data_IF_838626655229
#
_entry.id   IF_838626655229
#
_cell.length_a   1.000
_cell.length_b   1.000
_cell.length_c   1.000
_cell.angle_alpha   90.00
_cell.angle_beta   90.00
_cell.angle_gamma   90.00
#
_symmetry.space_group_name_H-M   'P 1'
#
loop_
_entity.id
_entity.type
_entity.pdbx_description
1 polymer ?
#
# COMPACT_ATOMS: atom_id res chain seq x y z
N UNK A 1 3.29 0.75 -15.89
CA UNK A 1 3.79 -0.16 -14.96
C UNK A 1 4.15 1.12 -13.92
N UNK A 2 3.58 0.80 -12.36
CA UNK A 2 3.56 1.72 -11.46
C UNK A 2 5.28 1.19 -10.40
N UNK A 3 6.11 2.26 -10.64
CA UNK A 3 7.29 1.60 -9.81
C UNK A 3 6.95 1.85 -8.30
N UNK A 4 7.63 1.13 -7.03
CA UNK A 4 7.67 1.51 -5.53
C UNK A 4 8.38 2.89 -5.64
N UNK A 5 9.27 3.98 -6.62
CA UNK A 5 9.34 4.90 -6.31
C UNK A 5 7.97 6.36 -6.33
N UNK A 6 7.75 5.35 -7.35
CA UNK A 6 6.04 6.60 -7.50
C UNK A 6 5.01 6.69 -6.31
N UNK A 7 5.15 5.00 -5.47
CA UNK A 7 4.47 5.22 -4.63
C UNK A 7 5.40 5.58 -3.14
N UNK A 8 6.75 6.11 -3.25
CA UNK A 8 7.57 7.16 -2.18
C UNK A 8 6.82 8.88 -2.27
N UNK A 9 6.11 8.98 -3.15
CA UNK A 9 6.57 10.41 -3.74
C UNK A 9 4.71 10.68 -3.09
N UNK A 10 3.83 10.12 -2.99
CA UNK A 10 2.64 10.08 -2.64
C UNK A 10 2.41 9.93 -0.98
N UNK A 11 3.26 11.21 -0.60
CA UNK A 11 3.07 10.55 1.05
C UNK A 11 1.86 11.50 1.72
N UNK A 12 0.37 11.48 0.65
CA UNK A 12 -0.42 12.48 1.55
C UNK A 12 -1.29 11.52 2.49
N UNK A 13 -1.41 10.73 1.87
CA UNK A 13 -2.64 9.50 2.01
C UNK A 13 -2.06 8.46 3.02
N UNK A 14 -1.10 7.93 3.07
CA UNK A 14 -0.85 6.79 3.91
C UNK A 14 0.46 7.26 4.53
N UNK A 15 0.75 6.25 5.59
CA UNK A 15 1.88 6.30 6.57
C UNK A 15 3.30 5.23 5.95
N UNK A 16 4.08 5.14 5.63
CA UNK A 16 4.88 3.59 5.19
C UNK A 16 6.07 4.01 6.84
N UNK A 17 6.65 2.65 6.98
CA UNK A 17 7.50 1.92 8.15
C UNK A 17 8.17 1.31 7.19
N UNK A 18 9.55 1.34 6.94
CA UNK A 18 10.57 0.65 6.24
C UNK A 18 10.84 -0.51 7.48
N UNK A 19 11.55 -1.43 7.11
CA UNK A 19 11.94 -2.75 7.70
C UNK A 19 12.29 -3.81 6.96
N UNK A 20 13.65 -3.60 7.51
CA UNK A 20 14.40 -5.05 6.35
C UNK A 20 14.21 -5.02 4.98
N UNK A 21 14.05 -3.88 4.34
CA UNK A 21 14.00 -4.30 2.44
C UNK A 21 12.51 -3.99 2.23
N UNK A 22 11.69 -4.20 3.38
CA UNK A 22 10.50 -4.31 2.85
C UNK A 22 9.30 -2.77 3.94
N UNK A 23 8.75 -2.64 2.99
CA UNK A 23 8.08 -1.39 3.24
C UNK A 23 6.11 -1.63 3.64
N UNK A 24 5.51 -0.93 4.81
CA UNK A 24 4.82 -1.35 5.20
C UNK A 24 3.68 0.00 4.83
N UNK A 25 2.76 0.35 3.95
CA UNK A 25 1.72 1.48 4.34
C UNK A 25 0.55 1.15 4.99
N UNK A 26 0.29 2.25 6.07
CA UNK A 26 -0.99 2.32 6.57
C UNK A 26 -1.82 3.29 6.22
N UNK A 27 -3.10 3.57 6.61
CA UNK A 27 -3.90 4.93 5.88
C UNK A 27 -3.61 5.83 7.06
N UNK A 28 -3.60 7.38 6.62
CA UNK A 28 -3.94 8.30 7.85
C UNK A 28 -5.54 7.97 8.31
N UNK A 29 -5.42 8.44 9.18
CA UNK A 29 -6.43 8.83 10.05
C UNK A 29 -7.77 9.50 9.25
N UNK A 30 -8.62 9.00 8.69
CA UNK A 30 -9.81 9.43 8.07
C UNK A 30 -9.76 9.47 6.18
N UNK A 31 -8.52 8.76 6.32
CA UNK A 31 -8.64 8.12 4.90
C UNK A 31 -8.35 6.57 4.66
N UNK A 32 -9.51 5.85 5.57
CA UNK A 32 -9.40 4.25 5.84
C UNK A 32 -10.16 4.11 4.49
N UNK A 33 -11.23 4.55 3.64
CA UNK A 33 -11.52 4.11 2.75
C UNK A 33 -11.01 4.35 1.22
N UNK A 34 -10.03 5.72 1.14
CA UNK A 34 -9.13 6.06 0.20
C UNK A 34 -8.28 5.03 0.11
N UNK A 35 -7.59 4.10 1.31
CA UNK A 35 -6.79 3.48 1.36
C UNK A 35 -7.00 2.13 0.75
N UNK A 36 -8.66 1.78 1.31
CA UNK A 36 -8.69 0.78 0.91
C UNK A 36 -9.43 0.34 -0.81
N UNK A 37 -8.97 1.71 -1.59
CA UNK A 37 -9.82 1.69 -3.05
C UNK A 37 -8.13 1.83 -3.92
N UNK A 38 -7.20 2.59 -2.75
CA UNK A 38 -5.85 2.47 -3.50
C UNK A 38 -5.34 1.37 -3.54
N UNK A 39 -5.42 0.12 -2.11
CA UNK A 39 -4.67 -0.99 -2.47
C UNK A 39 -5.58 -1.86 -3.36
N UNK A 40 -6.61 -1.78 -3.25
CA UNK A 40 -7.61 -2.70 -4.35
C UNK A 40 -7.12 -2.29 -6.06
N UNK A 41 -7.09 -0.94 -6.46
CA UNK A 41 -6.69 -0.76 -7.70
C UNK A 41 -5.43 -1.16 -7.46
N UNK A 42 -4.10 -1.16 -6.69
CA UNK A 42 -2.71 -1.98 -6.81
C UNK A 42 -2.77 -3.31 -6.86
N UNK A 43 -3.78 -3.86 -6.54
CA UNK A 43 -3.60 -5.33 -7.04
C UNK A 43 -4.20 -5.75 -8.47
N UNK A 44 -5.12 -5.15 -9.05
CA UNK A 44 -5.57 -5.11 -9.82
C UNK A 44 -4.75 -4.50 -10.84
N UNK A 45 -3.57 -4.26 -11.22
CA UNK A 45 -2.50 -3.94 -11.44
C UNK A 45 -1.83 -5.37 -12.17
N UNK A 46 -1.70 -5.48 -13.00
CA UNK A 46 -0.74 -6.92 -13.56
C UNK A 46 0.79 -6.40 -13.72
N UNK A 47 1.21 -5.46 -13.67
CA UNK A 47 2.24 -4.92 -13.88
C UNK A 47 3.24 -4.14 -12.83
N UNK A 48 3.82 -4.62 -12.30
CA UNK A 48 4.44 -4.53 -10.80
C UNK A 48 5.76 -4.22 -10.49
N UNK A 49 7.10 -3.73 -10.29
CA UNK A 49 8.41 -3.85 -10.21
C UNK A 49 8.21 -4.20 -8.34
N UNK A 50 7.28 -4.31 -7.59
CA UNK A 50 7.31 -4.79 -6.34
C UNK A 50 6.00 -5.89 -5.95
N UNK A 51 6.39 -6.85 -5.32
CA UNK A 51 5.14 -7.42 -4.37
C UNK A 51 4.46 -7.06 -3.46
N UNK A 52 3.19 -7.25 -3.62
CA UNK A 52 2.15 -6.47 -2.30
C UNK A 52 1.58 -7.39 -1.77
N UNK A 53 1.61 -7.64 0.06
CA UNK A 53 0.65 -8.16 0.48
C UNK A 53 -0.18 -7.44 1.33
N UNK A 54 -1.18 -7.29 0.99
CA UNK A 54 -2.49 -5.99 2.01
C UNK A 54 -2.92 -7.20 2.95
N UNK A 55 -3.64 -6.45 4.29
CA UNK A 55 -4.06 -7.10 5.12
C UNK A 55 -5.16 -6.73 5.52
N UNK A 56 -6.77 -7.30 6.22
CA UNK A 56 -7.33 -6.78 6.20
C UNK A 56 -8.07 -6.67 7.65
N UNK A 57 -8.89 -5.35 8.46
CA UNK A 57 -9.20 -5.45 9.30
C UNK A 57 -10.58 -6.39 9.63
N UNK A 58 -10.93 -5.60 10.72
CA UNK A 58 -12.39 -6.78 11.53
C UNK A 58 -13.18 -6.20 10.43
N UNK A 59 -13.71 -4.78 9.67
CA UNK A 59 -14.84 -4.46 8.64
C UNK A 59 -14.15 -4.70 7.90
N UNK A 60 -13.16 -5.90 7.29
CA UNK A 60 -12.69 -5.96 5.35
C UNK A 60 -12.77 -4.83 5.00
N UNK A 61 -11.48 -4.06 5.57
CA UNK A 61 -11.01 -2.93 4.72
C UNK A 61 -9.74 -3.01 4.84
N UNK A 62 -9.09 -3.09 3.75
CA UNK A 62 -7.54 -3.13 3.80
C UNK A 62 -6.98 -1.69 5.01
N UNK A 63 -5.97 -2.51 6.09
CA UNK A 63 -5.74 -2.01 7.12
C UNK A 63 -4.21 -1.26 7.16
N UNK A 64 -3.54 -2.04 6.33
CA UNK A 64 -2.24 -1.91 5.68
C UNK A 64 -1.67 -2.87 4.83
N UNK A 65 -0.65 -2.34 3.82
CA UNK A 65 0.23 -3.60 3.08
C UNK A 65 0.97 -3.99 3.01
N UNK A 66 2.07 -4.54 2.78
CA UNK A 66 3.55 -4.89 3.26
C UNK A 66 3.91 -4.96 1.42
N UNK A 67 5.08 -3.43 1.41
CA UNK A 67 5.34 -3.99 0.00
C UNK A 67 6.74 -4.44 -0.18
N UNK A 68 7.13 -5.15 -0.89
CA UNK A 68 8.81 -5.45 -1.46
C UNK A 68 9.15 -5.51 -2.57
N UNK A 69 10.30 -4.50 -2.90
CA UNK A 69 10.51 -4.21 -4.44
C UNK A 69 10.90 -5.46 -4.78
N UNK A 70 11.16 -5.84 -6.42
CA UNK A 70 11.67 -7.39 -6.46
C UNK A 70 12.70 -6.75 -8.01
#
# INVERSE_FOLDING_TARGET
MITFADLQKDGEVYVSRERDGSWTIHPRLGFEQEFDRFVASLQDMTVRDFALFPRLDENKLYDCAEIIPV
#
